data_IF_718234506369
#
_entry.id   IF_718234506369
#
_cell.length_a   1.000
_cell.length_b   1.000
_cell.length_c   1.000
_cell.angle_alpha   90.00
_cell.angle_beta   90.00
_cell.angle_gamma   90.00
#
_symmetry.space_group_name_H-M   'P 1'
#
loop_
_entity.id
_entity.type
_entity.pdbx_description
1 polymer ?
#
# COMPACT_ATOMS: atom_id res chain seq x y z
N UNK A 1 0.00 14.20 -20.21
CA UNK A 1 0.03 13.11 -19.27
C UNK A 1 0.97 13.55 -17.67
N UNK A 2 2.36 13.89 -17.93
CA UNK A 2 3.11 14.08 -16.76
C UNK A 2 2.46 15.86 -16.42
N UNK A 3 2.43 17.17 -17.07
CA UNK A 3 1.87 17.77 -16.56
C UNK A 3 0.74 17.70 -15.57
N UNK A 4 -0.18 17.17 -16.10
CA UNK A 4 -1.26 16.70 -15.22
C UNK A 4 -1.37 16.17 -14.25
N UNK A 5 -0.37 14.81 -13.58
CA UNK A 5 -0.41 14.77 -12.63
C UNK A 5 0.45 15.66 -11.71
N UNK A 6 1.39 16.37 -12.09
CA UNK A 6 2.19 17.82 -11.73
C UNK A 6 1.11 18.66 -11.24
N UNK A 7 0.42 18.51 -11.53
CA UNK A 7 -0.93 19.89 -11.67
C UNK A 7 -1.60 19.57 -9.83
N UNK A 8 -2.46 17.91 -10.98
CA UNK A 8 -2.64 17.46 -9.11
C UNK A 8 -1.94 17.21 -7.68
N UNK A 9 -0.66 16.97 -7.72
CA UNK A 9 -0.13 16.72 -7.01
C UNK A 9 0.76 18.54 -6.23
N UNK A 10 0.58 19.09 -6.97
CA UNK A 10 0.71 20.35 -6.54
C UNK A 10 -0.67 21.26 -5.80
N UNK A 11 -1.52 20.89 -6.70
CA UNK A 11 -3.20 20.73 -5.64
C UNK A 11 -3.12 20.38 -4.10
N UNK A 12 -2.61 18.48 -4.62
CA UNK A 12 -2.67 18.04 -3.12
C UNK A 12 -1.90 18.36 -2.33
N UNK A 13 -0.61 19.09 -2.54
CA UNK A 13 0.23 19.48 -1.42
C UNK A 13 -0.30 21.02 -0.87
N UNK A 14 -0.84 21.49 -1.54
CA UNK A 14 -1.88 22.91 -0.71
C UNK A 14 -3.11 22.79 -0.04
N UNK A 15 -3.28 21.53 -0.19
CA UNK A 15 -4.80 21.11 0.49
C UNK A 15 -4.49 20.84 1.83
N UNK A 16 -5.58 21.73 2.72
CA UNK A 16 -5.41 20.79 4.34
C UNK A 16 -5.93 19.55 4.17
N UNK A 17 -5.25 18.75 5.03
CA UNK A 17 -5.67 17.37 5.41
C UNK A 17 -5.76 17.31 6.64
N UNK A 18 -6.89 16.23 7.27
CA UNK A 18 -7.08 16.27 8.56
C UNK A 18 -6.89 14.51 8.95
N UNK A 19 -6.46 14.11 7.91
CA UNK A 19 -6.13 12.88 7.67
C UNK A 19 -5.14 12.92 7.20
N UNK A 20 -5.02 11.23 6.74
CA UNK A 20 -4.37 10.01 5.33
C UNK A 20 -4.94 10.05 4.27
N UNK A 21 -5.39 10.49 3.79
CA UNK A 21 -6.36 10.31 2.09
C UNK A 21 -5.98 9.38 1.40
N UNK A 22 -6.99 8.19 0.42
CA UNK A 22 -6.19 7.42 -0.47
C UNK A 22 -6.18 8.63 -1.35
N UNK A 23 -5.29 8.17 -2.74
CA UNK A 23 -5.52 8.74 -4.09
C UNK A 23 -5.57 8.26 -4.58
N UNK A 24 -6.89 7.86 -5.61
CA UNK A 24 -7.49 7.10 -6.17
C UNK A 24 -7.35 7.48 -7.65
N UNK A 25 -7.46 6.26 -9.00
CA UNK A 25 -7.59 6.45 -9.97
C UNK A 25 -9.09 6.17 -10.86
N UNK A 26 -10.00 7.06 -10.97
CA UNK A 26 -11.32 6.58 -11.97
C UNK A 26 -11.03 6.77 -13.41
N UNK A 27 -10.72 5.04 -14.14
CA UNK A 27 -10.33 4.88 -15.48
C UNK A 27 -11.61 4.79 -16.48
N UNK A 28 -11.93 5.27 -17.30
CA UNK A 28 -13.32 5.29 -18.29
C UNK A 28 -13.22 4.27 -19.25
N UNK A 29 -13.43 3.54 -19.41
CA UNK A 29 -13.30 2.49 -20.72
C UNK A 29 -14.31 2.04 -21.46
N UNK A 30 -13.93 2.20 -22.75
CA UNK A 30 -15.03 1.21 -23.45
C UNK A 30 -14.59 0.22 -23.89
N UNK A 31 -15.72 -0.76 -23.57
CA UNK A 31 -15.39 -2.23 -23.15
C UNK A 31 -16.34 -2.61 -24.56
N UNK A 32 -16.19 -2.32 -26.12
CA UNK A 32 -16.93 -3.41 -26.83
C UNK A 32 -17.32 -4.54 -27.02
N UNK A 33 -16.68 -5.42 -25.97
CA UNK A 33 -17.54 -6.58 -25.69
C UNK A 33 -18.14 -7.22 -24.22
N UNK A 34 -18.46 -5.95 -23.41
CA UNK A 34 -19.30 -6.23 -22.28
C UNK A 34 -18.22 -7.47 -21.23
N UNK A 35 -17.24 -7.82 -21.32
CA UNK A 35 -16.88 -8.69 -20.43
C UNK A 35 -16.96 -8.50 -19.17
N UNK A 36 -17.11 -9.15 -18.35
CA UNK A 36 -16.58 -8.61 -16.99
C UNK A 36 -15.46 -9.20 -16.73
N UNK A 37 -14.38 -7.89 -15.85
CA UNK A 37 -13.28 -8.28 -15.96
C UNK A 37 -12.64 -8.27 -14.52
N UNK A 38 -12.29 -9.34 -13.77
CA UNK A 38 -11.53 -9.28 -12.44
C UNK A 38 -9.98 -9.36 -12.82
N UNK A 39 -9.15 -9.37 -12.63
CA UNK A 39 -8.14 -9.24 -13.17
C UNK A 39 -6.88 -8.65 -11.50
N UNK A 40 -5.40 -9.28 -11.74
CA UNK A 40 -4.74 -8.99 -10.44
C UNK A 40 -3.38 -7.89 -11.91
N UNK A 41 -3.02 -6.91 -11.15
CA UNK A 41 -1.45 -5.81 -11.05
C UNK A 41 -0.93 -5.83 -10.08
N UNK A 42 0.13 -5.40 -10.39
CA UNK A 42 1.12 -4.95 -9.44
C UNK A 42 1.48 -3.12 -9.52
N UNK A 43 0.94 -2.73 -7.96
CA UNK A 43 1.98 -1.17 -7.88
C UNK A 43 3.47 -1.48 -7.66
N UNK A 44 4.14 0.03 -8.32
CA UNK A 44 5.18 -0.16 -7.60
C UNK A 44 5.69 -0.19 -6.46
N UNK A 45 5.00 0.44 -5.62
CA UNK A 45 5.31 0.85 -4.40
C UNK A 45 3.83 0.43 -3.57
N UNK A 46 3.58 -0.01 -2.45
CA UNK A 46 2.57 -0.30 -1.64
C UNK A 46 2.60 0.33 -0.37
N UNK A 47 1.61 0.70 0.04
CA UNK A 47 0.88 1.31 1.47
C UNK A 47 1.90 0.93 2.74
N UNK A 48 2.38 -0.65 2.65
CA UNK A 48 2.78 -1.16 3.77
C UNK A 48 4.50 -0.97 3.54
N UNK A 49 4.77 -0.58 2.53
CA UNK A 49 6.61 0.13 3.06
C UNK A 49 6.59 1.17 3.88
N UNK A 50 5.39 1.42 3.70
CA UNK A 50 5.68 3.32 4.80
C UNK A 50 5.48 2.46 6.11
N UNK A 51 4.72 1.36 6.76
CA UNK A 51 4.98 1.03 8.28
C UNK A 51 6.10 0.41 8.33
N UNK A 52 5.84 0.66 9.70
CA UNK A 52 7.22 0.16 10.43
C UNK A 52 6.51 -1.40 10.81
N UNK A 53 7.52 -2.52 11.06
CA UNK A 53 6.92 -3.70 11.68
C UNK A 53 8.55 -4.10 12.67
N UNK A 54 8.36 -4.57 13.60
CA UNK A 54 9.06 -5.16 14.14
C UNK A 54 9.37 -7.02 13.98
N UNK A 55 10.02 -7.55 13.89
CA UNK A 55 10.12 -9.20 14.24
C UNK A 55 11.27 -9.04 15.25
N UNK A 56 10.63 -9.81 16.23
CA UNK A 56 11.36 -10.18 17.56
C UNK A 56 12.13 -11.36 17.24
N UNK A 57 13.75 -11.21 17.68
CA UNK A 57 14.83 -12.37 17.30
C UNK A 57 15.79 -11.65 18.30
N UNK A 58 16.76 -12.80 17.99
CA UNK A 58 18.05 -12.53 18.83
C UNK A 58 18.90 -11.46 17.56
N UNK A 59 18.89 -11.08 16.54
CA UNK A 59 19.36 -10.05 15.53
C UNK A 59 18.77 -8.90 15.50
N UNK A 60 19.74 -8.13 16.12
CA UNK A 60 19.59 -6.03 16.07
C UNK A 60 20.27 -5.87 14.45
N UNK A 61 19.44 -5.66 13.98
CA UNK A 61 19.21 -5.03 12.76
C UNK A 61 17.90 -4.18 12.19
N UNK A 62 17.93 -3.00 11.25
CA UNK A 62 17.28 -2.16 10.89
C UNK A 62 16.98 -2.30 9.61
N UNK A 63 16.07 -2.35 8.38
CA UNK A 63 16.31 -2.13 7.23
C UNK A 63 14.68 -2.06 6.83
N UNK A 64 14.75 -1.27 6.00
CA UNK A 64 13.23 -0.73 4.84
C UNK A 64 12.01 -0.49 5.89
N UNK A 65 12.52 -0.08 7.32
CA UNK A 65 11.01 -0.25 8.18
C UNK A 65 10.75 -1.57 8.74
N UNK A 66 11.62 -2.50 8.43
CA UNK A 66 11.43 -3.54 8.96
C UNK A 66 12.70 -3.35 10.61
N UNK A 67 12.52 -3.74 11.81
CA UNK A 67 13.09 -3.90 13.19
C UNK A 67 13.19 -5.06 13.07
N UNK A 68 14.66 -5.84 13.72
CA UNK A 68 14.80 -7.22 13.92
C UNK A 68 14.99 -6.47 15.44
N UNK A 69 14.58 -7.27 16.07
CA UNK A 69 15.50 -7.46 17.86
C UNK A 69 14.88 -7.27 18.83
N UNK A 70 15.09 -8.37 19.81
CA UNK A 70 14.00 -8.50 20.88
C UNK A 70 14.17 -6.90 21.69
N UNK A 71 14.56 -6.32 21.54
CA UNK A 71 15.68 -5.28 22.38
C UNK A 71 14.45 -4.04 21.62
N UNK A 72 14.02 -4.29 20.14
CA UNK A 72 13.05 -3.23 20.41
C UNK A 72 11.39 -3.24 21.02
N UNK A 73 11.38 -4.16 21.44
CA UNK A 73 10.24 -4.07 22.52
C UNK A 73 9.94 -3.46 23.26
N UNK A 74 11.29 -2.69 23.91
CA UNK A 74 11.00 -1.53 24.77
C UNK A 74 10.58 -0.33 24.30
N UNK A 75 11.29 0.39 22.92
CA UNK A 75 10.82 1.16 22.31
C UNK A 75 9.17 1.44 22.07
N UNK A 76 9.16 0.11 21.88
CA UNK A 76 7.51 0.25 21.53
C UNK A 76 6.67 0.31 22.80
N UNK A 77 6.45 -0.22 23.94
CA UNK A 77 6.42 -0.07 25.17
C UNK A 77 6.25 1.32 25.24
N UNK A 78 7.61 2.37 25.74
CA UNK A 78 7.59 3.39 25.87
C UNK A 78 7.23 4.26 24.56
N UNK A 79 5.70 3.76 23.80
CA UNK A 79 5.56 4.69 22.74
C UNK A 79 6.72 5.65 22.21
N UNK A 80 7.98 5.02 22.00
CA UNK A 80 8.97 5.82 21.08
C UNK A 80 9.01 5.56 19.76
N UNK A 81 8.63 4.04 19.62
CA UNK A 81 8.25 3.80 17.92
C UNK A 81 7.19 3.21 18.04
N UNK A 82 5.95 3.15 16.69
CA UNK A 82 4.84 2.83 16.67
C UNK A 82 5.63 2.01 15.54
N UNK A 83 4.95 0.47 15.58
CA UNK A 83 5.11 -0.91 14.88
C UNK A 83 3.46 -1.05 14.70
N UNK A 84 3.00 -0.92 13.29
CA UNK A 84 1.72 -1.35 12.87
C UNK A 84 1.54 -3.30 13.26
N UNK A 85 2.72 -4.18 12.95
CA UNK A 85 2.85 -5.08 13.04
C UNK A 85 4.06 -5.86 13.84
N UNK A 86 3.70 -6.90 15.14
CA UNK A 86 4.47 -7.93 15.75
C UNK A 86 4.58 -8.50 15.33
N UNK A 87 5.98 -9.52 15.15
CA UNK A 87 5.90 -10.73 14.57
C UNK A 87 7.31 -11.70 15.96
N UNK A 88 6.53 -12.80 15.95
CA UNK A 88 7.83 -13.45 16.98
C UNK A 88 7.92 -14.81 16.32
N UNK A 89 9.11 -15.39 17.00
CA UNK A 89 9.28 -16.83 16.97
C UNK A 89 8.62 -17.82 18.24
N UNK A 90 8.12 -18.91 18.46
CA UNK A 90 8.35 -19.84 19.91
C UNK A 90 9.64 -18.90 20.68
N UNK A 91 10.72 -18.96 20.30
CA UNK A 91 11.60 -19.26 21.57
C UNK A 91 12.19 -17.33 21.81
N UNK A 92 11.94 -17.03 20.76
CA UNK A 92 11.83 -15.39 21.35
C UNK A 92 10.66 -14.60 22.07
N UNK A 93 9.08 -15.11 21.63
CA UNK A 93 8.15 -15.26 22.65
C UNK A 93 8.37 -15.44 24.31
N UNK A 94 8.79 -16.53 23.81
CA UNK A 94 9.35 -17.00 25.96
C UNK A 94 10.38 -15.80 26.44
N UNK A 95 11.65 -15.50 25.55
CA UNK A 95 12.30 -14.69 26.19
C UNK A 95 11.75 -12.91 26.13
N UNK A 96 10.50 -12.55 25.60
CA UNK A 96 9.81 -11.15 26.12
C UNK A 96 8.59 -11.34 27.01
N UNK A 97 8.43 -12.49 27.07
CA UNK A 97 7.13 -12.77 27.31
C UNK A 97 6.40 -12.03 28.66
N UNK A 98 7.44 -11.73 29.54
CA UNK A 98 7.58 -10.69 30.81
C UNK A 98 7.26 -9.55 30.44
N UNK A 99 7.78 -8.91 29.11
CA UNK A 99 7.76 -7.72 28.61
C UNK A 99 6.38 -7.75 28.28
N UNK A 100 6.01 -8.62 27.49
CA UNK A 100 4.60 -8.55 26.87
C UNK A 100 3.47 -8.35 27.55
N UNK A 101 3.43 -8.79 28.61
CA UNK A 101 2.18 -9.32 29.54
C UNK A 101 1.45 -7.91 30.00
N UNK A 102 2.84 -6.79 29.76
CA UNK A 102 1.88 -5.11 29.70
C UNK A 102 1.24 -4.92 28.89
N UNK A 103 1.49 -5.27 27.65
CA UNK A 103 0.40 -5.07 26.14
C UNK A 103 -1.03 -5.78 26.41
N UNK A 104 -1.98 -5.15 25.39
CA UNK A 104 -3.19 -5.84 25.30
C UNK A 104 -3.24 -7.07 24.78
N UNK A 105 -3.60 -8.08 25.31
CA UNK A 105 -3.56 -9.62 24.71
C UNK A 105 -4.42 -9.59 23.01
N UNK A 106 -4.58 -8.69 22.66
CA UNK A 106 -5.10 -9.10 21.04
C UNK A 106 -4.21 -8.43 20.16
N UNK A 107 -3.10 -8.11 20.91
CA UNK A 107 -1.78 -7.68 19.80
C UNK A 107 -1.36 -8.86 19.30
N UNK A 108 -0.70 -9.53 20.24
CA UNK A 108 -0.18 -11.25 21.14
C UNK A 108 -0.47 -12.36 19.52
N UNK A 109 -1.76 -12.39 19.90
CA UNK A 109 -2.59 -13.54 19.31
C UNK A 109 -2.14 -13.93 17.48
N UNK A 110 -1.53 -13.05 16.85
CA UNK A 110 -1.31 -13.30 15.44
C UNK A 110 0.26 -12.84 15.75
N UNK A 111 0.80 -13.18 16.35
CA UNK A 111 2.60 -12.73 16.23
C UNK A 111 3.40 -14.19 15.75
N UNK A 112 2.32 -15.53 16.26
CA UNK A 112 4.14 -16.79 16.03
C UNK A 112 4.19 -17.10 14.49
N UNK A 113 5.31 -17.06 14.14
CA UNK A 113 5.85 -17.58 12.61
C UNK A 113 7.20 -18.09 12.77
N UNK A 114 7.35 -18.68 11.56
CA UNK A 114 8.28 -19.86 11.84
C UNK A 114 9.13 -19.24 10.46
N UNK A 115 8.43 -18.38 9.80
CA UNK A 115 9.92 -17.46 8.76
C UNK A 115 9.37 -16.02 8.37
N UNK A 116 10.10 -15.35 8.80
CA UNK A 116 9.85 -13.95 8.96
C UNK A 116 10.20 -13.28 7.46
N UNK A 117 10.70 -14.02 6.33
CA UNK A 117 10.82 -13.54 5.41
C UNK A 117 9.62 -13.64 4.29
N UNK A 118 8.91 -14.90 4.78
CA UNK A 118 7.13 -14.93 3.58
C UNK A 118 6.56 -14.01 4.65
N UNK A 119 6.64 -14.02 5.72
CA UNK A 119 5.87 -12.94 6.39
C UNK A 119 5.99 -11.25 6.22
N UNK A 120 6.99 -10.90 5.81
CA UNK A 120 7.72 -9.98 5.34
C UNK A 120 7.19 -10.02 3.44
N UNK A 121 7.92 -10.30 3.22
CA UNK A 121 7.25 -10.69 1.14
C UNK A 121 5.60 -10.65 1.46
N UNK A 122 4.46 -11.48 2.32
CA UNK A 122 3.48 -11.40 2.17
C UNK A 122 2.60 -9.66 2.77
N UNK A 123 3.72 -9.31 3.80
CA UNK A 123 3.65 -7.44 4.24
C UNK A 123 3.44 -7.03 3.28
N UNK A 124 4.81 -6.77 2.59
CA UNK A 124 4.82 -5.74 1.75
C UNK A 124 4.31 -6.03 0.20
N UNK A 125 3.53 -6.90 0.56
CA UNK A 125 3.24 -7.44 -1.32
C UNK A 125 2.54 -6.14 -2.21
N UNK A 126 2.46 -5.76 -3.34
CA UNK A 126 2.28 -4.66 -4.23
C UNK A 126 0.95 -4.79 -5.06
N UNK A 127 0.44 -6.35 -4.86
CA UNK A 127 -0.75 -6.65 -5.65
C UNK A 127 -1.98 -6.37 -5.07
N UNK A 128 -2.37 -5.56 -5.92
CA UNK A 128 -3.87 -5.25 -6.32
C UNK A 128 -4.68 -6.36 -6.78
N UNK A 129 -6.21 -6.16 -6.16
CA UNK A 129 -6.77 -7.17 -7.06
C UNK A 129 -8.31 -5.69 -8.21
N UNK A 130 -8.10 -5.60 -9.39
CA UNK A 130 -8.75 -4.88 -10.01
C UNK A 130 -9.94 -5.82 -10.77
N UNK A 131 -10.92 -4.65 -10.61
CA UNK A 131 -12.32 -5.44 -10.77
C UNK A 131 -13.09 -4.00 -11.40
N UNK A 132 -13.48 -4.03 -13.02
CA UNK A 132 -14.41 -3.59 -14.00
C UNK A 132 -15.62 -3.00 -13.44
N UNK A 133 -16.42 -2.02 -13.04
CA UNK A 133 -17.85 -2.19 -12.42
C UNK A 133 -18.54 -2.41 -13.75
N UNK A 134 -19.92 -2.03 -13.73
CA UNK A 134 -21.01 -2.23 -14.49
C UNK A 134 -21.00 -1.23 -15.33
N UNK A 135 -20.59 0.06 -15.23
CA UNK A 135 -20.28 1.08 -15.62
C UNK A 135 -19.32 1.35 -17.14
N UNK A 136 -18.33 0.39 -16.94
CA UNK A 136 -16.93 0.19 -17.22
C UNK A 136 -16.17 1.21 -16.62
N UNK A 137 -16.08 1.46 -15.20
CA UNK A 137 -15.23 2.30 -14.82
C UNK A 137 -14.33 1.36 -13.66
N UNK A 138 -12.87 1.73 -14.06
CA UNK A 138 -11.75 0.85 -13.10
C UNK A 138 -11.31 1.89 -12.16
N UNK A 139 -12.10 1.49 -11.08
CA UNK A 139 -11.36 2.72 -9.64
C UNK A 139 -10.18 2.17 -8.97
N UNK A 140 -9.33 2.38 -8.82
CA UNK A 140 -7.78 2.08 -8.26
C UNK A 140 -7.61 2.85 -7.15
N UNK A 141 -6.91 2.39 -6.33
CA UNK A 141 -5.96 3.16 -4.98
C UNK A 141 -4.79 2.73 -5.28
N UNK A 142 -4.06 4.34 -5.81
CA UNK A 142 -2.49 4.08 -6.70
C UNK A 142 -1.49 4.57 -5.33
N UNK A 143 -2.28 4.87 -4.50
CA UNK A 143 -1.52 5.68 -3.46
C UNK A 143 -1.99 6.11 -2.27
N UNK A 144 -1.58 6.98 -1.40
CA UNK A 144 -2.01 7.97 -0.30
C UNK A 144 -1.60 9.26 0.36
N UNK A 145 -1.33 10.01 0.92
CA UNK A 145 -1.42 11.03 0.84
C UNK A 145 0.21 11.00 1.85
N UNK A 146 0.38 10.65 2.16
CA UNK A 146 1.55 9.65 2.97
C UNK A 146 2.71 9.26 2.58
N UNK A 147 3.08 9.52 0.80
CA UNK A 147 3.63 9.33 -0.26
C UNK A 147 4.08 10.23 -0.58
N UNK A 148 5.29 10.44 -1.20
CA UNK A 148 6.02 11.28 -1.90
C UNK A 148 5.76 11.55 -3.28
N UNK A 149 5.70 12.99 -3.87
CA UNK A 149 5.56 12.84 -5.18
C UNK A 149 5.70 11.89 -5.75
N UNK A 150 7.14 12.14 -6.01
CA UNK A 150 8.02 10.77 -7.26
C UNK A 150 6.84 9.19 -6.25
N UNK A 151 6.70 8.58 -5.87
CA UNK A 151 6.15 7.49 -5.60
C UNK A 151 4.87 7.57 -5.72
N UNK A 152 4.09 8.66 -5.74
CA UNK A 152 2.79 8.96 -6.84
C UNK A 152 3.13 8.60 -8.12
N UNK A 153 3.88 9.22 -8.75
CA UNK A 153 4.09 9.45 -10.25
C UNK A 153 4.41 8.52 -10.43
N UNK A 154 5.19 7.54 -10.04
CA UNK A 154 5.80 6.16 -10.26
C UNK A 154 5.06 5.30 -9.78
N UNK A 155 4.16 5.08 -9.58
CA UNK A 155 2.78 4.25 -9.14
C UNK A 155 1.70 4.17 -10.33
N UNK A 156 1.52 5.94 -10.23
CA UNK A 156 0.75 6.22 -11.71
C UNK A 156 1.14 5.57 -12.79
N UNK A 157 2.60 6.04 -13.44
CA UNK A 157 3.44 5.08 -14.62
C UNK A 157 3.30 4.04 -14.96
N UNK A 158 3.49 3.15 -13.51
CA UNK A 158 3.94 1.77 -13.73
C UNK A 158 2.78 1.06 -13.87
N UNK A 159 1.31 1.62 -13.00
CA UNK A 159 0.25 0.71 -13.40
C UNK A 159 -0.33 0.83 -14.46
N UNK A 160 -0.56 2.61 -15.54
CA UNK A 160 -0.63 2.28 -16.59
C UNK A 160 0.16 2.06 -17.56
N UNK A 161 1.27 1.59 -17.94
CA UNK A 161 1.93 0.65 -18.24
C UNK A 161 1.70 -0.95 -18.24
N UNK A 162 1.53 -1.13 -17.33
CA UNK A 162 0.89 -2.47 -16.91
C UNK A 162 -0.42 -2.89 -17.18
N UNK A 163 -1.28 -1.94 -17.44
CA UNK A 163 -2.72 -2.29 -17.47
C UNK A 163 -2.88 -1.57 -19.05
N UNK A 164 -2.12 -1.12 -19.86
CA UNK A 164 -2.13 -1.00 -21.27
C UNK A 164 -1.55 -2.59 -21.72
N UNK A 165 -0.24 -2.79 -21.35
CA UNK A 165 0.52 -4.54 -22.16
C UNK A 165 -0.56 -5.21 -21.96
N UNK A 166 -1.27 -5.73 -20.49
CA UNK A 166 -1.76 -6.98 -20.25
C UNK A 166 -3.17 -7.05 -20.07
N UNK A 167 -3.99 -5.84 -20.22
CA UNK A 167 -5.29 -5.81 -19.85
C UNK A 167 -5.73 -5.60 -21.48
N UNK A 168 -5.85 -3.82 -21.48
CA UNK A 168 -6.14 -3.35 -22.52
C UNK A 168 -6.02 -3.69 -23.58
N UNK A 169 -4.73 -3.76 -24.44
CA UNK A 169 -4.27 -3.96 -25.90
C UNK A 169 -4.43 -5.40 -26.13
N UNK A 170 -4.64 -6.77 -25.17
CA UNK A 170 -5.27 -7.96 -25.26
C UNK A 170 -6.56 -7.86 -25.47
N UNK A 171 -7.68 -7.21 -24.48
CA UNK A 171 -8.99 -7.59 -24.87
C UNK A 171 -9.57 -6.54 -25.52
N UNK A 172 -8.77 -5.45 -26.37
CA UNK A 172 -9.55 -4.61 -27.24
C UNK A 172 -10.69 -3.46 -26.53
N UNK A 173 -9.90 -3.40 -25.39
CA UNK A 173 -10.29 -2.02 -24.36
C UNK A 173 -9.65 -0.66 -24.82
N UNK A 174 -10.71 -0.08 -24.72
CA UNK A 174 -10.17 1.66 -24.89
C UNK A 174 -10.24 2.42 -23.76
N UNK A 175 -9.25 3.20 -23.28
CA UNK A 175 -9.25 3.99 -22.24
C UNK A 175 -9.70 5.35 -22.65
N UNK A 176 -10.62 5.68 -22.38
CA UNK A 176 -11.78 6.39 -22.32
C UNK A 176 -11.26 8.19 -22.13
N UNK A 177 -10.99 8.42 -20.68
CA UNK A 177 -11.01 8.97 -19.85
C UNK A 177 -10.15 8.21 -18.02
N UNK A 178 -9.30 9.10 -18.28
CA UNK A 178 -8.71 9.26 -16.93
C UNK A 178 -8.89 10.21 -15.34
N UNK A 179 -9.45 9.81 -14.68
CA UNK A 179 -9.05 11.19 -13.15
C UNK A 179 -8.38 10.38 -12.40
N UNK A 180 -7.57 11.86 -11.26
CA UNK A 180 -7.17 11.13 -10.08
C UNK A 180 -7.87 12.21 -9.15
N UNK A 181 -8.65 11.55 -7.98
CA UNK A 181 -8.63 12.09 -7.05
C UNK A 181 -7.59 11.31 -5.63
N UNK A 182 -8.21 12.75 -4.54
CA UNK A 182 -7.88 12.30 -3.31
C UNK A 182 -9.53 11.97 -2.67
N UNK A 183 -9.49 11.25 -1.17
CA UNK A 183 -10.34 10.92 -0.58
C UNK A 183 -12.05 12.13 -0.72
N UNK A 184 -11.38 13.21 -0.30
CA UNK A 184 -12.11 14.42 -0.24
C UNK A 184 -11.82 15.55 -1.07
N UNK A 185 -11.57 15.27 -2.15
CA UNK A 185 -10.97 16.03 -3.22
C UNK A 185 -11.84 16.19 -4.61
N UNK A 186 -11.68 17.60 -5.57
CA UNK A 186 -12.05 17.30 -6.86
C UNK A 186 -11.55 16.43 -7.99
N UNK A 187 -12.03 15.59 -8.78
CA UNK A 187 -11.37 15.02 -9.91
C UNK A 187 -10.58 15.81 -10.62
N UNK A 188 -9.15 16.05 -10.65
CA UNK A 188 -8.44 16.30 -12.06
C UNK A 188 -8.24 15.03 -13.04
N UNK A 189 -8.58 15.37 -14.26
CA UNK A 189 -8.68 14.85 -15.73
C UNK A 189 -7.04 14.89 -16.47
N UNK A 190 -6.94 12.99 -16.18
CA UNK A 190 -5.02 13.06 -16.47
C UNK A 190 -5.03 12.79 -18.02
N UNK A 191 -6.36 11.86 -18.61
CA UNK A 191 -6.16 11.76 -20.30
C UNK A 191 -7.54 11.90 -19.99
#
# INVERSE_FOLDING_TARGET
MKKKINDFINYLNKKKKNFIESIDLNIILINKKKKYFNFCTDLFYSYNEMKKILFLSNIHKIENNVYYGNNYINEFLLKKVCFSKIFTNKENFFLIKNKLNKLCKSFIINCEIENYELEKNKFFNKKINLKVNKNNVLNIKIASTIFSNSMIIKNYEFLILNLKKNFFIPNNIFIEKIYISSTMSKSFLIK
#
